data_IF_644535721094
#
_entry.id   IF_644535721094
#
_cell.length_a   1.000
_cell.length_b   1.000
_cell.length_c   1.000
_cell.angle_alpha   90.00
_cell.angle_beta   90.00
_cell.angle_gamma   90.00
#
_symmetry.space_group_name_H-M   'P 1'
#
loop_
_entity.id
_entity.type
_entity.pdbx_description
1 polymer ?
#
# COMPACT_ATOMS: atom_id res chain seq x y z
N UNK A 1 13.17 -11.83 -7.91
CA UNK A 1 12.11 -12.28 -7.26
C UNK A 1 12.35 -10.90 -6.11
N UNK A 2 10.81 -9.80 -6.07
CA UNK A 2 10.61 -9.02 -5.03
C UNK A 2 10.30 -9.85 -3.76
N UNK A 3 10.46 -9.63 -2.92
CA UNK A 3 9.53 -9.89 -1.45
C UNK A 3 9.41 -8.84 0.01
N UNK A 4 8.57 -9.18 0.40
CA UNK A 4 8.38 -8.02 1.57
C UNK A 4 8.79 -8.54 2.67
N UNK A 5 9.72 -9.11 2.74
CA UNK A 5 9.63 -10.09 4.58
C UNK A 5 11.14 -9.30 5.03
N UNK A 6 11.55 -8.36 4.34
CA UNK A 6 12.35 -6.96 5.07
C UNK A 6 12.41 -5.87 4.76
N UNK A 7 11.20 -5.14 4.64
CA UNK A 7 10.72 -4.22 3.95
C UNK A 7 10.11 -3.34 5.21
N UNK A 8 10.41 -2.14 4.61
CA UNK A 8 9.66 -1.62 6.37
C UNK A 8 8.19 -1.43 5.89
N UNK A 9 7.77 -1.02 4.62
CA UNK A 9 6.31 -0.84 4.22
C UNK A 9 5.97 -1.94 3.58
N UNK A 10 4.80 -2.61 3.90
CA UNK A 10 3.80 -3.47 3.34
C UNK A 10 2.22 -2.80 2.64
N UNK A 11 1.67 -3.18 1.55
CA UNK A 11 0.13 -2.88 1.16
C UNK A 11 -0.22 -4.27 1.44
N UNK A 12 -1.46 -4.05 2.48
CA UNK A 12 -2.30 -5.36 2.50
C UNK A 12 -3.99 -4.92 1.52
N UNK A 13 -4.32 -5.26 0.67
CA UNK A 13 -5.62 -5.42 -0.33
C UNK A 13 -6.27 -5.79 0.90
N UNK A 14 -8.32 -5.46 0.71
CA UNK A 14 -9.08 -6.39 1.67
C UNK A 14 -9.71 -7.47 0.82
N UNK A 15 -9.96 -7.10 -0.19
CA UNK A 15 -10.95 -7.64 -1.19
C UNK A 15 -10.03 -8.14 -3.03
N UNK A 16 -9.01 -8.16 -2.82
CA UNK A 16 -8.51 -8.44 -4.09
C UNK A 16 -6.72 -9.23 -2.98
N UNK A 17 -6.52 -10.41 -3.86
CA UNK A 17 -5.49 -10.93 -3.53
C UNK A 17 -3.86 -10.50 -4.49
N UNK A 18 -3.89 -9.35 -4.43
CA UNK A 18 -2.65 -9.14 -5.00
C UNK A 18 -1.23 -9.07 -4.05
N UNK A 19 -0.20 -9.10 -4.25
CA UNK A 19 0.74 -8.96 -3.99
C UNK A 19 1.84 -8.20 -4.48
N UNK A 20 1.89 -6.74 -4.09
CA UNK A 20 2.07 -5.51 -4.68
C UNK A 20 3.53 -5.72 -3.65
N UNK A 21 4.61 -5.71 -3.84
CA UNK A 21 5.67 -4.53 -3.24
C UNK A 21 5.51 -3.34 -2.79
N UNK A 22 5.90 -2.79 -1.67
CA UNK A 22 5.61 -1.11 -1.76
C UNK A 22 7.25 -0.87 -1.94
N UNK A 23 7.49 0.02 -2.84
CA UNK A 23 8.67 1.00 -3.31
C UNK A 23 8.57 1.95 -2.42
N UNK A 24 7.86 2.38 -2.73
CA UNK A 24 7.81 4.03 -1.88
C UNK A 24 6.62 4.85 -1.78
N UNK A 25 6.32 5.72 -0.95
CA UNK A 25 5.07 6.35 -0.73
C UNK A 25 5.40 7.59 0.00
N UNK A 26 5.01 8.70 -0.09
CA UNK A 26 4.22 9.86 0.34
C UNK A 26 2.85 10.37 0.35
N UNK A 27 2.35 11.48 0.90
CA UNK A 27 0.98 12.40 1.23
C UNK A 27 0.69 13.16 1.83
N UNK A 28 -0.43 13.69 1.85
CA UNK A 28 -0.85 14.69 2.86
C UNK A 28 -1.75 14.75 3.15
N UNK A 29 -1.71 14.81 4.84
CA UNK A 29 -2.78 15.08 5.40
C UNK A 29 -3.60 15.96 6.29
N UNK A 30 -4.69 16.69 6.65
CA UNK A 30 -4.59 17.68 7.39
C UNK A 30 -6.13 17.66 8.47
N UNK A 31 -5.87 18.33 9.32
CA UNK A 31 -6.96 18.60 10.44
C UNK A 31 -8.64 18.59 9.64
N UNK A 32 -9.31 17.92 9.90
CA UNK A 32 -10.69 18.26 9.65
C UNK A 32 -10.93 18.02 7.76
N UNK A 33 -10.16 18.02 7.13
CA UNK A 33 -9.74 17.85 5.52
C UNK A 33 -9.41 16.51 5.15
N UNK A 34 -10.16 15.68 3.80
CA UNK A 34 -9.29 14.82 3.17
C UNK A 34 -8.12 14.38 3.31
N UNK A 35 -7.39 13.42 2.54
CA UNK A 35 -5.89 13.27 2.52
C UNK A 35 -6.01 12.69 1.26
N UNK A 36 -4.88 12.12 1.23
CA UNK A 36 -4.02 11.48 -0.22
C UNK A 36 -3.08 11.19 0.31
N UNK A 37 -2.63 9.41 -0.65
CA UNK A 37 -1.34 8.66 -0.05
C UNK A 37 -1.28 8.10 -1.37
N UNK A 38 -0.23 8.36 -1.60
CA UNK A 38 0.59 8.05 -3.23
C UNK A 38 1.22 6.74 -3.22
N UNK A 39 1.38 5.51 -3.67
CA UNK A 39 2.09 4.67 -3.25
C UNK A 39 2.61 4.00 -4.23
N UNK A 40 3.68 3.73 -4.96
CA UNK A 40 4.55 3.10 -5.60
C UNK A 40 5.15 1.81 -5.55
N UNK A 41 4.06 0.93 -6.34
CA UNK A 41 3.81 -0.56 -6.15
C UNK A 41 5.36 -1.35 -7.36
N UNK A 42 5.45 -2.26 -7.05
CA UNK A 42 6.55 -3.05 -7.77
C UNK A 42 5.56 -4.69 -8.36
N UNK A 43 5.58 -4.52 -9.88
CA UNK A 43 5.09 -6.02 -9.78
C UNK A 43 5.79 -6.63 -11.26
N UNK A 44 6.03 -8.09 -11.26
CA UNK A 44 7.22 -8.49 -12.55
C UNK A 44 6.00 -9.16 -13.73
N UNK A 45 4.48 -8.51 -13.47
CA UNK A 45 3.44 -9.09 -14.29
C UNK A 45 3.39 -7.58 -14.98
N UNK A 46 3.37 -7.05 -15.96
CA UNK A 46 2.49 -6.07 -16.64
C UNK A 46 1.60 -6.34 -17.19
N UNK A 47 0.57 -7.15 -16.89
CA UNK A 47 -0.68 -7.49 -17.29
C UNK A 47 -1.79 -7.25 -16.74
N UNK A 48 -1.51 -6.74 -15.18
CA UNK A 48 -2.30 -6.41 -14.46
C UNK A 48 -3.52 -5.46 -14.88
N UNK A 49 -4.69 -5.57 -14.57
CA UNK A 49 -5.97 -5.00 -15.09
C UNK A 49 -5.96 -3.79 -13.74
N UNK A 50 -6.01 -2.40 -14.68
CA UNK A 50 -5.74 -1.65 -13.96
C UNK A 50 -7.74 -1.21 -13.58
N UNK A 51 -8.41 -1.73 -13.77
CA UNK A 51 -10.01 -1.76 -13.10
C UNK A 51 -10.11 -2.39 -11.88
N UNK A 52 -9.22 -3.95 -11.73
CA UNK A 52 -8.96 -4.61 -10.78
C UNK A 52 -8.81 -4.17 -9.42
N UNK A 53 -7.82 -2.63 -9.88
CA UNK A 53 -7.11 -1.73 -8.27
C UNK A 53 -8.01 -1.23 -8.05
N UNK A 54 -9.21 -0.54 -8.88
CA UNK A 54 -9.98 0.58 -8.68
C UNK A 54 -10.76 0.51 -7.63
N UNK A 55 -11.19 1.28 -6.41
CA UNK A 55 -12.27 0.88 -5.60
C UNK A 55 -11.99 -0.20 -4.87
N UNK A 56 -10.66 -0.60 -4.65
CA UNK A 56 -10.67 -1.35 -3.37
C UNK A 56 -9.77 -0.37 -2.62
N UNK A 57 -10.65 -0.96 -1.36
CA UNK A 57 -9.89 -1.08 0.22
C UNK A 57 -8.77 -0.96 0.62
N UNK A 58 -7.88 -0.47 0.62
CA UNK A 58 -5.92 -0.90 0.45
C UNK A 58 -5.54 -0.57 2.25
N UNK A 59 -4.79 -1.13 2.68
CA UNK A 59 -3.73 -0.61 4.07
C UNK A 59 -2.85 -0.85 3.81
N UNK A 60 -1.79 0.79 3.92
CA UNK A 60 -0.41 0.80 4.35
C UNK A 60 0.36 0.38 5.33
N UNK A 61 1.02 -0.69 5.54
CA UNK A 61 1.38 -1.11 7.16
C UNK A 61 3.03 -0.33 6.96
N UNK A 62 3.56 0.13 8.00
CA UNK A 62 4.86 0.59 8.63
C UNK A 62 5.23 0.09 9.78
N UNK A 63 6.07 -0.82 9.03
CA UNK A 63 7.02 -1.32 10.77
C UNK A 63 7.63 -0.64 11.80
N UNK A 64 7.50 -0.59 12.53
CA UNK A 64 8.01 0.68 13.26
C UNK A 64 8.94 -0.21 14.18
N UNK A 65 9.95 1.09 15.04
CA UNK A 65 11.27 0.58 15.68
C UNK A 65 11.15 -0.98 16.68
N UNK A 66 9.87 -1.12 16.92
CA UNK A 66 9.39 -2.17 17.99
C UNK A 66 9.31 -3.33 17.57
N UNK A 67 9.14 -3.46 16.01
CA UNK A 67 8.39 -4.31 15.70
C UNK A 67 7.26 -4.66 15.51
N UNK A 68 6.31 -3.58 15.98
CA UNK A 68 4.76 -3.52 15.78
C UNK A 68 4.60 -3.01 14.24
N UNK A 69 3.42 -2.91 14.23
CA UNK A 69 2.82 -2.47 12.60
C UNK A 69 1.91 -0.56 12.89
N UNK A 70 2.50 0.09 12.37
CA UNK A 70 1.31 1.27 12.25
C UNK A 70 0.78 1.30 10.94
N UNK A 71 -0.72 0.90 10.69
CA UNK A 71 -1.75 0.68 9.35
C UNK A 71 -2.42 2.45 9.09
N UNK A 72 -2.53 2.78 7.77
CA UNK A 72 -3.25 3.89 7.33
C UNK A 72 -4.43 2.84 6.27
N UNK A 73 -5.40 3.13 6.41
CA UNK A 73 -6.33 2.45 5.15
C UNK A 73 -6.86 3.82 4.64
N UNK A 74 -6.93 3.05 3.25
CA UNK A 74 -7.42 4.12 1.82
C UNK A 74 -8.08 3.31 0.97
N UNK A 75 -8.96 3.77 0.02
CA UNK A 75 -9.55 3.61 -1.31
C UNK A 75 -8.86 4.13 -1.82
N UNK A 76 -8.70 3.09 -2.89
CA UNK A 76 -7.24 3.21 -4.60
C UNK A 76 -8.16 3.84 -5.77
#
# INVERSE_FOLDING_TARGET
>A
MFTSDTRLFALTWRDAPFDLPVEAWWGTEALSAGFELVVDLLSTDAFIELKALLGQTVTLHSTLSDGSRAGRSALV
#
